data_IF_508183439475
#
_entry.id   IF_508183439475
#
_cell.length_a   1.000
_cell.length_b   1.000
_cell.length_c   1.000
_cell.angle_alpha   90.00
_cell.angle_beta   90.00
_cell.angle_gamma   90.00
#
_symmetry.space_group_name_H-M   'P 1'
#
loop_
_entity.id
_entity.type
_entity.pdbx_description
1 polymer ?
#
# COMPACT_ATOMS: atom_id res chain seq x y z
N UNK A 1 -41.50 19.60 20.78
CA UNK A 1 -43.02 19.99 20.51
C UNK A 1 -42.84 18.09 19.58
N UNK A 2 -43.86 16.97 19.99
CA UNK A 2 -44.62 16.48 20.54
C UNK A 2 -43.43 15.19 20.80
N UNK A 3 -43.49 14.74 21.96
CA UNK A 3 -44.13 13.65 22.55
C UNK A 3 -45.12 12.49 21.95
N UNK A 4 -45.50 11.79 22.61
CA UNK A 4 -46.38 10.15 22.48
C UNK A 4 -45.74 9.05 22.64
N UNK A 5 -45.30 8.30 24.31
CA UNK A 5 -46.20 8.05 25.12
C UNK A 5 -46.93 6.29 24.52
N UNK A 6 -47.07 5.12 24.50
CA UNK A 6 -46.52 4.41 25.43
C UNK A 6 -48.15 4.02 25.80
N UNK A 7 -47.97 2.10 26.04
CA UNK A 7 -49.26 1.63 26.70
C UNK A 7 -48.78 -0.05 27.20
N UNK A 8 -48.74 -0.02 28.11
CA UNK A 8 -48.56 -1.89 28.95
C UNK A 8 -50.18 -1.68 29.39
N UNK A 9 -50.62 -3.21 28.83
CA UNK A 9 -51.70 -3.71 29.60
C UNK A 9 -51.47 -4.59 29.91
N UNK A 10 -51.92 -5.10 31.26
CA UNK A 10 -51.48 -6.27 32.55
C UNK A 10 -52.99 -6.35 32.53
N UNK A 11 -53.85 -7.14 32.38
CA UNK A 11 -55.18 -7.72 33.15
C UNK A 11 -54.98 -8.74 34.02
N UNK A 12 -55.44 -8.93 35.06
CA UNK A 12 -55.43 -9.80 36.14
C UNK A 12 -56.68 -10.69 36.09
N UNK A 13 -56.66 -11.78 36.46
CA UNK A 13 -57.65 -12.74 37.37
C UNK A 13 -58.77 -12.71 37.73
N UNK A 14 -59.88 -13.65 37.86
CA UNK A 14 -60.48 -14.21 39.12
C UNK A 14 -61.60 -15.23 38.84
N UNK A 15 -61.52 -16.01 39.02
CA UNK A 15 -61.84 -16.96 40.25
C UNK A 15 -63.11 -17.59 40.36
N UNK A 16 -63.31 -18.89 40.42
CA UNK A 16 -64.85 -19.27 41.27
C UNK A 16 -64.72 -20.51 40.81
N UNK A 17 -64.59 -21.24 42.21
CA UNK A 17 -65.10 -22.83 42.11
C UNK A 17 -66.88 -22.51 42.11
N UNK A 18 -67.45 -23.72 42.29
CA UNK A 18 -67.29 -24.86 42.97
C UNK A 18 -67.93 -26.46 42.35
N UNK A 19 -67.84 -27.74 43.04
CA UNK A 19 -68.33 -28.48 43.11
C UNK A 19 -69.61 -29.21 43.65
N UNK A 20 -69.83 -30.41 43.16
CA UNK A 20 -69.52 -31.45 43.01
C UNK A 20 -70.92 -32.45 42.14
N UNK A 21 -70.31 -34.05 41.89
CA UNK A 21 -71.04 -35.15 42.35
C UNK A 21 -71.03 -36.24 41.49
N UNK A 22 -70.24 -37.42 42.53
CA UNK A 22 -70.56 -38.73 42.67
C UNK A 22 -70.37 -39.71 41.45
N UNK A 23 -69.89 -40.88 41.56
CA UNK A 23 -69.66 -42.13 40.94
C UNK A 23 -70.73 -42.57 40.05
N UNK A 24 -70.06 -43.64 39.18
CA UNK A 24 -70.18 -45.14 40.08
C UNK A 24 -68.52 -45.71 38.67
N UNK A 25 -68.24 -46.85 39.10
CA UNK A 25 -67.23 -47.56 38.67
C UNK A 25 -67.43 -48.57 37.64
N UNK A 26 -66.61 -48.91 36.62
CA UNK A 26 -66.50 -50.30 36.18
C UNK A 26 -65.40 -50.48 36.01
N UNK A 27 -64.67 -51.66 36.15
CA UNK A 27 -63.47 -51.86 35.69
C UNK A 27 -63.28 -52.65 34.58
N UNK A 28 -62.08 -52.16 34.05
CA UNK A 28 -61.78 -53.10 32.79
C UNK A 28 -60.07 -52.92 32.91
N UNK A 29 -59.66 -53.58 33.35
CA UNK A 29 -57.82 -53.45 33.80
C UNK A 29 -57.67 -54.07 32.09
N UNK A 30 -57.09 -53.14 31.94
CA UNK A 30 -56.01 -53.51 30.24
C UNK A 30 -54.59 -53.39 31.07
N UNK A 31 -54.09 -54.47 30.81
CA UNK A 31 -52.54 -55.21 30.81
C UNK A 31 -51.86 -53.67 30.61
N UNK A 32 -51.00 -53.00 31.36
CA UNK A 32 -50.05 -52.29 31.61
C UNK A 32 -48.61 -52.59 30.67
N UNK A 33 -48.35 -51.88 29.48
CA UNK A 33 -47.09 -52.71 28.81
C UNK A 33 -45.99 -52.53 29.43
N UNK A 34 -45.45 -53.72 29.66
CA UNK A 34 -44.27 -53.76 30.32
C UNK A 34 -43.06 -52.51 29.21
N UNK A 35 -42.49 -51.62 29.86
CA UNK A 35 -41.13 -50.59 29.12
C UNK A 35 -40.60 -51.78 28.29
N UNK A 36 -40.10 -51.93 26.68
CA UNK A 36 -39.49 -52.55 26.00
C UNK A 36 -37.62 -51.57 26.71
N UNK A 37 -36.57 -53.13 26.80
CA UNK A 37 -35.80 -51.88 27.62
C UNK A 37 -35.25 -51.01 26.17
N UNK A 38 -34.73 -49.68 26.74
CA UNK A 38 -34.00 -48.89 25.89
C UNK A 38 -32.55 -49.31 25.74
N UNK A 39 -32.61 -50.04 24.06
CA UNK A 39 -30.72 -50.11 23.41
C UNK A 39 -30.28 -49.07 24.04
N UNK A 40 -29.02 -49.23 24.62
CA UNK A 40 -27.80 -48.10 25.43
C UNK A 40 -27.28 -47.71 23.88
N UNK A 41 -27.95 -45.96 24.16
CA UNK A 41 -27.03 -45.18 23.01
C UNK A 41 -25.66 -46.04 23.01
N UNK A 42 -25.16 -45.76 21.59
CA UNK A 42 -24.14 -46.20 20.99
C UNK A 42 -22.98 -44.91 21.12
N UNK A 43 -21.67 -45.25 21.88
CA UNK A 43 -21.04 -43.83 22.16
C UNK A 43 -20.74 -43.59 20.71
N UNK A 44 -20.62 -42.45 20.72
CA UNK A 44 -20.39 -41.65 19.40
C UNK A 44 -18.89 -41.73 19.17
N UNK A 45 -18.55 -42.64 17.76
CA UNK A 45 -17.23 -42.80 17.44
C UNK A 45 -16.48 -41.54 17.31
N UNK A 46 -15.46 -42.25 18.11
CA UNK A 46 -14.26 -41.30 18.54
C UNK A 46 -13.86 -40.28 17.21
N UNK A 47 -14.19 -39.14 17.25
CA UNK A 47 -13.53 -38.25 16.32
C UNK A 47 -12.26 -38.23 15.84
N UNK A 48 -11.89 -39.01 14.84
CA UNK A 48 -10.52 -39.04 14.11
C UNK A 48 -9.27 -37.93 14.91
N UNK A 49 -8.39 -38.19 15.37
CA UNK A 49 -7.81 -37.32 16.02
C UNK A 49 -7.38 -36.62 14.82
N UNK A 50 -6.99 -34.83 14.80
CA UNK A 50 -6.72 -34.13 13.30
C UNK A 50 -4.98 -34.82 13.26
N UNK A 51 -4.98 -35.03 12.22
CA UNK A 51 -3.38 -35.46 11.89
C UNK A 51 -2.43 -34.39 12.49
N UNK A 52 -1.42 -35.43 13.70
CA UNK A 52 -0.22 -33.90 14.01
C UNK A 52 0.04 -33.21 13.37
N UNK A 53 0.50 -32.10 13.06
CA UNK A 53 1.25 -31.46 11.50
C UNK A 53 2.51 -31.89 12.53
N UNK A 54 3.52 -30.99 11.72
CA UNK A 54 5.15 -31.99 11.97
C UNK A 54 5.57 -30.95 13.04
N UNK A 55 6.45 -31.70 13.70
CA UNK A 55 6.95 -31.45 14.98
C UNK A 55 8.34 -30.36 14.49
N UNK A 56 8.13 -28.93 14.80
CA UNK A 56 9.08 -27.55 14.35
C UNK A 56 9.83 -27.68 15.59
N UNK A 57 10.92 -27.74 15.26
CA UNK A 57 11.93 -27.22 16.52
C UNK A 57 12.96 -25.73 16.40
N UNK A 58 13.12 -25.36 14.83
CA UNK A 58 13.68 -24.38 15.17
C UNK A 58 13.24 -23.04 15.47
N UNK A 59 13.56 -22.97 16.60
CA UNK A 59 13.44 -21.33 17.81
C UNK A 59 14.16 -19.92 17.21
N UNK A 60 13.56 -19.14 17.03
CA UNK A 60 13.74 -18.06 16.95
C UNK A 60 13.40 -17.01 18.22
N UNK A 61 12.69 -17.64 19.21
CA UNK A 61 12.36 -16.94 20.53
C UNK A 61 13.53 -15.94 20.41
N UNK A 62 14.79 -15.90 21.48
CA UNK A 62 16.06 -15.37 21.73
C UNK A 62 15.90 -14.07 20.70
N UNK A 63 16.12 -14.44 19.50
CA UNK A 63 16.32 -13.29 18.36
C UNK A 63 14.81 -12.30 18.23
N UNK A 64 13.67 -12.82 18.45
CA UNK A 64 12.39 -12.05 18.75
C UNK A 64 12.51 -11.21 20.02
N UNK A 65 13.31 -12.05 21.30
CA UNK A 65 13.24 -10.93 22.30
C UNK A 65 14.17 -10.05 22.41
N UNK A 66 15.40 -9.71 21.02
CA UNK A 66 15.99 -8.70 20.80
C UNK A 66 15.60 -7.09 21.73
N UNK A 67 15.74 -6.12 22.44
CA UNK A 67 15.45 -5.18 22.70
C UNK A 67 15.48 -4.38 21.64
N UNK A 68 16.16 -4.09 20.47
CA UNK A 68 16.48 -3.70 19.53
C UNK A 68 15.14 -3.43 18.55
N UNK A 69 14.50 -4.30 18.82
CA UNK A 69 13.17 -4.64 18.21
C UNK A 69 11.63 -3.83 18.35
N UNK A 70 12.02 -3.08 20.01
CA UNK A 70 10.85 -2.24 20.68
C UNK A 70 9.34 -3.14 20.74
N UNK A 71 8.40 -2.25 20.19
CA UNK A 71 7.15 -3.07 20.46
C UNK A 71 6.81 -4.06 18.80
N UNK A 72 7.75 -5.32 19.15
CA UNK A 72 7.95 -6.25 18.45
C UNK A 72 6.51 -6.68 17.47
N UNK A 73 6.17 -6.70 16.35
CA UNK A 73 5.34 -7.22 15.73
C UNK A 73 5.90 -8.39 14.22
N UNK A 74 5.80 -9.75 13.86
CA UNK A 74 6.32 -10.23 13.02
C UNK A 74 4.69 -11.50 12.71
N UNK A 75 4.99 -11.75 11.34
CA UNK A 75 4.64 -13.06 11.10
C UNK A 75 5.17 -13.67 9.76
N UNK A 76 5.13 -14.66 10.04
CA UNK A 76 5.78 -15.82 8.77
C UNK A 76 4.79 -16.94 8.32
N UNK A 77 4.78 -17.24 7.38
CA UNK A 77 3.84 -18.02 6.59
C UNK A 77 4.41 -18.98 5.50
N UNK A 78 4.06 -20.03 5.48
CA UNK A 78 4.69 -21.03 4.32
C UNK A 78 3.83 -20.68 3.41
N UNK A 79 4.48 -19.99 1.93
CA UNK A 79 4.63 -19.65 0.73
C UNK A 79 3.18 -20.42 0.06
N UNK A 80 3.57 -21.62 -0.16
CA UNK A 80 3.27 -22.95 -0.68
C UNK A 80 2.20 -23.77 0.03
N UNK A 81 1.61 -23.61 1.30
CA UNK A 81 0.46 -24.28 2.18
C UNK A 81 -0.07 -23.22 2.50
N UNK A 82 0.36 -21.95 2.49
CA UNK A 82 -0.47 -21.01 3.63
C UNK A 82 0.02 -20.92 5.17
N UNK A 83 0.69 -21.88 5.79
CA UNK A 83 1.01 -22.41 6.97
C UNK A 83 1.48 -21.19 8.20
N UNK A 84 0.70 -21.21 9.11
CA UNK A 84 1.54 -20.02 9.91
C UNK A 84 2.50 -20.33 10.39
N UNK A 85 3.98 -20.36 10.40
CA UNK A 85 5.37 -20.43 11.40
C UNK A 85 5.50 -20.32 12.16
N UNK A 86 5.50 -18.16 12.39
CA UNK A 86 5.72 -17.99 13.39
C UNK A 86 4.70 -16.54 13.69
N UNK A 87 4.44 -16.22 14.71
CA UNK A 87 3.19 -15.19 14.90
C UNK A 87 3.32 -14.35 16.43
N UNK A 88 3.65 -13.36 16.43
CA UNK A 88 3.70 -12.43 17.16
C UNK A 88 3.04 -11.38 16.89
N UNK A 89 1.76 -11.08 16.90
CA UNK A 89 0.73 -10.12 16.85
C UNK A 89 0.39 -9.64 15.39
N UNK A 90 0.59 -11.03 14.92
CA UNK A 90 0.09 -10.67 13.33
C UNK A 90 -0.88 -9.87 12.52
N UNK A 91 -2.06 -10.00 13.36
CA UNK A 91 -3.26 -9.62 13.20
C UNK A 91 -3.31 -8.31 13.93
N UNK A 92 -2.42 -7.65 14.64
CA UNK A 92 -2.64 -6.21 14.83
C UNK A 92 -1.87 -4.88 13.76
N UNK A 93 -3.22 -4.46 13.62
CA UNK A 93 -2.46 -3.05 12.54
C UNK A 93 -2.10 -2.42 13.05
N UNK A 94 -0.61 -2.04 12.40
CA UNK A 94 -0.05 -0.73 12.86
C UNK A 94 1.14 -0.71 11.67
N UNK A 95 1.74 0.96 12.01
CA UNK A 95 2.58 1.35 10.58
C UNK A 95 3.38 0.71 10.14
N UNK A 96 3.01 1.02 9.13
CA UNK A 96 4.18 -0.06 7.93
C UNK A 96 5.32 0.47 7.11
N UNK A 97 5.45 1.81 7.75
CA UNK A 97 6.56 2.76 6.88
C UNK A 97 6.34 2.56 5.56
N UNK A 98 7.16 2.51 4.71
CA UNK A 98 7.37 2.07 3.31
C UNK A 98 7.07 0.84 2.52
N UNK A 99 7.01 0.13 3.46
CA UNK A 99 6.00 -1.11 3.40
C UNK A 99 4.99 -0.94 2.83
N UNK A 100 4.29 0.15 3.06
CA UNK A 100 2.87 0.34 2.31
C UNK A 100 2.80 0.58 0.86
N UNK A 101 3.95 1.04 0.08
CA UNK A 101 3.96 1.17 -1.33
C UNK A 101 3.61 -0.14 -1.61
N UNK A 102 3.75 -1.36 -0.95
CA UNK A 102 3.56 -2.49 -1.74
C UNK A 102 1.78 -2.91 -2.20
N UNK A 103 1.14 -2.09 -0.87
CA UNK A 103 0.17 -2.10 -0.80
C UNK A 103 -0.34 -1.22 -2.33
N UNK A 104 -0.24 0.22 -1.87
CA UNK A 104 -0.66 1.20 -2.79
C UNK A 104 -0.24 0.51 -4.73
N UNK A 105 1.15 0.24 -4.78
CA UNK A 105 1.76 -0.76 -5.95
C UNK A 105 0.71 -2.00 -6.73
N UNK A 106 -0.07 -2.90 -5.49
CA UNK A 106 -0.95 -3.40 -5.91
C UNK A 106 -1.87 -2.88 -6.19
N UNK A 107 -2.67 -1.80 -5.20
CA UNK A 107 -4.19 -1.33 -5.71
C UNK A 107 -3.55 -0.73 -7.27
N UNK A 108 -2.82 -0.29 -7.64
CA UNK A 108 -2.23 0.74 -8.77
C UNK A 108 -2.40 -0.48 -10.22
N UNK A 109 -1.77 -1.72 -9.96
CA UNK A 109 -2.04 -2.87 -11.12
C UNK A 109 -3.27 -3.17 -11.22
N UNK A 110 -4.18 -3.23 -10.12
CA UNK A 110 -5.47 -3.34 -10.10
C UNK A 110 -6.51 -2.40 -10.81
N UNK A 111 -6.16 -1.19 -10.26
CA UNK A 111 -7.24 -0.09 -10.96
C UNK A 111 -6.90 0.16 -12.04
N UNK A 112 -5.44 0.73 -12.46
CA UNK A 112 -5.05 0.98 -13.44
C UNK A 112 -4.33 0.07 -14.62
N UNK A 113 -3.94 -0.74 -14.07
CA UNK A 113 -3.56 -1.58 -14.99
C UNK A 113 -1.84 -1.58 -14.76
N UNK A 114 -0.76 -2.49 -15.65
CA UNK A 114 0.61 -2.40 -15.48
C UNK A 114 1.18 -1.23 -16.90
N UNK A 115 0.12 -0.94 -17.97
CA UNK A 115 0.69 0.33 -18.95
C UNK A 115 0.35 1.27 -19.00
N UNK A 116 -0.71 1.43 -18.05
CA UNK A 116 -1.21 2.82 -17.88
C UNK A 116 0.09 3.70 -17.97
N UNK A 117 0.18 4.90 -18.35
CA UNK A 117 0.74 6.22 -18.22
C UNK A 117 -0.37 7.05 -18.16
N UNK A 118 0.26 7.64 -16.92
CA UNK A 118 -0.01 9.88 -17.04
C UNK A 118 -0.17 10.04 -18.23
N UNK A 119 -0.34 11.30 -18.45
CA UNK A 119 -0.57 11.95 -19.74
C UNK A 119 -0.57 13.35 -19.09
N UNK A 120 0.68 14.31 -19.77
CA UNK A 120 0.86 15.72 -19.43
C UNK A 120 0.48 16.30 -21.13
N UNK A 121 0.00 17.18 -21.24
CA UNK A 121 -0.98 17.41 -22.03
C UNK A 121 -0.82 19.47 -22.48
N UNK A 122 -0.45 19.71 -23.70
CA UNK A 122 -1.01 21.55 -23.69
C UNK A 122 -1.57 21.59 -24.67
N UNK A 123 -2.53 22.32 -24.33
CA UNK A 123 -4.20 22.46 -25.07
C UNK A 123 -4.00 24.41 -25.31
N UNK A 124 -4.77 24.54 -26.22
CA UNK A 124 -4.85 25.91 -26.54
C UNK A 124 -5.73 26.87 -25.57
N UNK A 125 -5.14 27.68 -25.44
CA UNK A 125 -5.39 28.89 -24.46
C UNK A 125 -6.93 29.79 -24.81
N UNK A 126 -7.52 30.15 -23.95
CA UNK A 126 -8.51 31.08 -24.48
C UNK A 126 -8.73 32.63 -25.11
N UNK A 127 -7.14 32.55 -25.52
CA UNK A 127 -6.40 33.75 -25.92
C UNK A 127 -4.93 33.69 -26.91
N UNK A 128 -5.60 34.42 -28.42
CA UNK A 128 -4.01 34.09 -29.24
C UNK A 128 -2.74 34.26 -28.60
N UNK A 129 -1.60 33.18 -28.54
CA UNK A 129 -0.88 33.10 -28.48
C UNK A 129 -0.29 32.92 -26.69
N UNK A 130 -1.64 32.12 -26.61
CA UNK A 130 -1.85 31.25 -24.91
C UNK A 130 -1.67 30.02 -25.46
N UNK A 131 -1.04 29.28 -24.58
CA UNK A 131 -1.00 27.79 -23.88
C UNK A 131 -1.78 27.41 -22.27
N UNK A 132 -2.04 26.74 -22.64
CA UNK A 132 -1.82 25.94 -20.91
C UNK A 132 -1.21 24.94 -20.90
N UNK A 133 -0.68 24.36 -20.03
CA UNK A 133 0.10 23.38 -19.61
C UNK A 133 -0.35 22.63 -18.28
N UNK A 134 -1.54 21.63 -18.97
CA UNK A 134 -2.26 20.48 -17.96
C UNK A 134 -1.64 19.58 -17.53
N UNK A 135 -0.99 19.45 -16.43
CA UNK A 135 -0.67 18.15 -15.44
C UNK A 135 -1.61 17.11 -15.04
N UNK A 136 -1.08 15.57 -15.63
CA UNK A 136 -2.16 14.46 -15.46
C UNK A 136 -1.56 13.67 -14.62
N UNK A 137 -1.12 14.51 -13.51
CA UNK A 137 -0.42 13.67 -12.21
C UNK A 137 0.85 12.62 -12.35
N UNK A 138 1.60 13.07 -13.67
CA UNK A 138 2.77 12.71 -13.66
C UNK A 138 4.10 12.91 -13.08
N UNK A 139 4.70 13.02 -11.89
CA UNK A 139 5.73 13.64 -11.51
C UNK A 139 6.87 13.48 -11.70
N UNK A 140 7.26 12.22 -12.49
CA UNK A 140 8.26 11.80 -12.77
C UNK A 140 8.73 12.82 -14.46
N UNK A 141 8.02 13.65 -14.99
CA UNK A 141 8.37 14.38 -15.77
C UNK A 141 9.57 15.53 -15.87
N UNK A 142 10.45 14.87 -16.53
CA UNK A 142 11.74 15.36 -16.57
C UNK A 142 12.08 16.95 -17.54
N UNK A 143 12.76 18.07 -16.30
CA UNK A 143 13.36 18.99 -16.85
C UNK A 143 14.40 18.99 -17.92
N UNK A 144 14.99 17.96 -17.92
CA UNK A 144 16.29 17.54 -18.41
C UNK A 144 16.78 17.55 -19.64
N UNK A 145 17.32 18.45 -20.32
CA UNK A 145 16.95 17.73 -21.88
C UNK A 145 17.02 16.42 -22.27
N UNK A 146 16.20 16.65 -23.66
CA UNK A 146 16.00 14.86 -24.25
C UNK A 146 17.60 14.21 -24.53
N UNK A 147 17.59 12.96 -23.99
CA UNK A 147 18.90 12.54 -23.84
C UNK A 147 19.48 11.91 -22.81
N UNK A 148 19.53 12.79 -21.94
CA UNK A 148 19.74 13.47 -20.52
C UNK A 148 19.37 12.84 -19.44
N UNK A 149 19.27 11.99 -18.49
CA UNK A 149 18.54 10.98 -18.00
C UNK A 149 18.41 11.69 -16.78
N UNK A 150 17.18 11.86 -16.08
CA UNK A 150 17.24 12.42 -14.67
C UNK A 150 17.11 11.28 -13.81
N UNK A 151 17.28 11.71 -12.40
CA UNK A 151 16.95 10.16 -11.34
C UNK A 151 15.59 9.64 -12.34
N UNK A 152 14.51 10.44 -13.04
CA UNK A 152 14.06 8.98 -13.35
C UNK A 152 13.77 8.46 -14.67
N UNK A 153 15.02 7.56 -14.84
CA UNK A 153 15.30 7.04 -16.00
C UNK A 153 14.28 6.53 -17.05
N UNK A 154 14.13 7.38 -18.35
CA UNK A 154 13.39 7.23 -19.42
C UNK A 154 12.22 7.73 -18.96
N UNK A 155 11.73 9.04 -18.00
CA UNK A 155 10.79 9.75 -17.87
C UNK A 155 10.81 10.81 -19.34
N UNK A 156 9.62 10.98 -19.40
CA UNK A 156 9.30 12.00 -20.42
C UNK A 156 9.62 13.36 -20.43
N UNK A 157 9.82 14.52 -20.87
CA UNK A 157 10.98 14.70 -21.33
C UNK A 157 10.46 16.29 -21.68
N UNK A 158 10.21 17.53 -21.00
CA UNK A 158 9.65 18.74 -21.26
C UNK A 158 10.11 19.38 -23.08
N UNK A 159 11.27 19.52 -22.93
CA UNK A 159 11.33 20.18 -24.20
C UNK A 159 10.75 18.92 -25.37
N UNK A 160 10.75 18.32 -25.30
CA UNK A 160 10.00 17.41 -26.73
C UNK A 160 8.60 17.98 -26.85
N UNK A 161 8.09 18.57 -25.24
CA UNK A 161 6.70 18.69 -25.45
C UNK A 161 6.72 20.10 -25.62
N UNK A 162 7.80 20.84 -25.40
CA UNK A 162 7.80 22.19 -26.02
C UNK A 162 7.80 22.37 -27.43
N UNK A 163 8.30 21.39 -28.12
CA UNK A 163 9.12 21.19 -29.53
C UNK A 163 7.52 20.76 -30.38
N UNK A 164 6.68 20.18 -29.48
CA UNK A 164 5.74 19.75 -30.33
C UNK A 164 4.71 20.62 -30.15
N UNK A 165 4.73 21.33 -29.23
CA UNK A 165 3.46 22.87 -28.98
C UNK A 165 4.41 23.64 -29.98
N UNK A 166 5.22 24.19 -29.96
CA UNK A 166 5.56 25.02 -30.97
C UNK A 166 5.45 25.09 -32.49
N UNK A 167 5.66 23.19 -32.97
CA UNK A 167 5.08 23.33 -34.29
C UNK A 167 3.63 23.13 -34.82
N UNK A 168 2.59 22.84 -33.78
CA UNK A 168 1.24 22.88 -33.43
C UNK A 168 1.05 24.10 -33.86
N UNK A 169 1.51 25.45 -33.34
CA UNK A 169 1.25 26.63 -33.61
C UNK A 169 1.24 27.26 -35.11
N UNK A 170 2.45 26.64 -35.53
CA UNK A 170 3.11 27.09 -36.82
C UNK A 170 3.51 28.49 -36.81
N UNK A 171 4.51 28.51 -35.92
CA UNK A 171 5.64 30.18 -35.72
C UNK A 171 4.54 30.96 -35.00
N UNK A 172 3.10 30.82 -34.28
CA UNK A 172 2.43 31.80 -33.90
C UNK A 172 3.64 31.81 -32.72
N UNK A 173 3.55 33.07 -32.04
CA UNK A 173 4.43 33.91 -30.81
C UNK A 173 3.56 33.31 -29.60
N UNK A 174 3.97 32.34 -28.71
CA UNK A 174 3.35 31.88 -27.03
C UNK A 174 3.54 33.29 -26.62
N UNK A 175 3.24 33.85 -26.08
CA UNK A 175 3.01 35.18 -25.39
C UNK A 175 2.44 34.72 -23.82
N UNK A 176 1.96 33.77 -23.24
CA UNK A 176 1.40 33.37 -22.01
C UNK A 176 1.40 32.11 -21.93
N UNK A 177 2.07 31.06 -20.85
CA UNK A 177 1.52 29.80 -20.20
C UNK A 177 0.57 29.77 -19.17
N UNK A 178 -0.56 29.09 -19.03
CA UNK A 178 -1.39 29.14 -18.10
C UNK A 178 -1.08 27.50 -17.60
N UNK A 179 -0.61 27.08 -16.30
CA UNK A 179 -0.81 25.93 -15.57
C UNK A 179 -1.81 25.44 -14.75
N UNK A 180 -2.59 24.62 -14.91
CA UNK A 180 -3.29 23.55 -15.03
C UNK A 180 -3.07 22.85 -14.39
N UNK A 181 -2.90 22.59 -12.66
CA UNK A 181 -2.52 21.20 -11.85
C UNK A 181 -4.07 20.68 -11.03
N UNK A 182 -5.48 21.32 -11.66
CA UNK A 182 -6.62 20.76 -11.05
C UNK A 182 -6.64 19.48 -10.74
N UNK A 183 -6.40 18.13 -11.83
CA UNK A 183 -6.49 17.07 -11.78
C UNK A 183 -6.16 16.01 -10.11
N UNK A 184 -4.90 16.74 -9.42
CA UNK A 184 -5.20 16.59 -7.92
C UNK A 184 -5.66 17.99 -7.60
N UNK A 185 -6.47 17.31 -6.14
CA UNK A 185 -6.89 18.60 -5.41
C UNK A 185 -6.37 18.67 -4.22
N UNK A 186 -6.54 19.97 -3.55
CA UNK A 186 -6.01 20.54 -2.52
C UNK A 186 -6.07 19.56 -1.00
N UNK A 187 -5.53 19.50 -0.02
CA UNK A 187 -4.15 20.25 -0.35
C UNK A 187 -2.94 19.03 -0.56
N UNK A 188 -1.89 19.77 -1.07
CA UNK A 188 -0.67 19.42 -1.63
C UNK A 188 0.40 18.44 -1.03
N UNK A 189 -0.04 18.70 0.48
CA UNK A 189 0.80 18.17 1.44
C UNK A 189 -0.48 17.82 2.52
N UNK A 190 0.02 16.63 2.87
CA UNK A 190 -0.92 15.40 4.00
C UNK A 190 -0.32 16.10 5.30
N UNK A 191 -1.41 16.01 6.24
CA UNK A 191 -1.39 17.16 7.19
C UNK A 191 -0.25 16.52 8.38
N UNK A 192 -0.43 14.72 8.19
CA UNK A 192 0.50 14.36 9.18
C UNK A 192 2.16 14.31 8.72
N UNK A 193 2.59 14.48 7.86
CA UNK A 193 3.92 14.54 7.17
C UNK A 193 4.59 15.78 8.03
N UNK A 194 5.81 15.40 8.68
CA UNK A 194 6.62 16.55 8.98
C UNK A 194 7.12 17.17 7.86
N UNK A 195 6.96 18.41 7.91
CA UNK A 195 7.78 19.44 7.04
C UNK A 195 9.41 19.38 6.69
N UNK A 196 10.00 18.64 7.63
CA UNK A 196 11.36 18.69 7.70
C UNK A 196 11.41 17.54 6.47
N UNK A 197 11.07 16.53 5.74
CA UNK A 197 10.98 15.59 4.65
C UNK A 197 10.71 16.40 3.46
N UNK A 198 10.52 17.50 3.16
CA UNK A 198 10.69 18.83 2.10
C UNK A 198 12.23 18.90 1.75
N UNK A 199 12.78 19.07 3.15
CA UNK A 199 13.82 19.93 3.01
C UNK A 199 14.85 19.25 3.01
N UNK A 200 14.93 17.56 4.05
CA UNK A 200 15.68 16.80 3.77
C UNK A 200 15.42 15.86 2.56
N UNK A 201 14.77 16.12 1.87
CA UNK A 201 14.69 16.03 0.20
C UNK A 201 13.82 14.34 0.07
N UNK A 202 12.98 14.16 0.70
CA UNK A 202 12.82 12.75 0.49
C UNK A 202 11.10 13.22 0.19
N UNK A 203 10.31 13.92 0.50
CA UNK A 203 9.14 14.08 0.33
C UNK A 203 8.46 15.98 -0.66
N UNK A 204 8.26 15.96 -1.77
CA UNK A 204 7.59 17.02 -2.50
C UNK A 204 5.80 17.36 -2.00
N UNK A 205 5.77 18.24 -2.03
CA UNK A 205 4.07 18.90 -1.86
C UNK A 205 3.60 17.71 -3.63
N UNK A 206 2.87 17.44 -3.06
CA UNK A 206 2.12 16.55 -4.39
C UNK A 206 0.74 17.06 -5.20
N UNK A 207 1.42 17.76 -6.70
CA UNK A 207 0.69 18.04 -7.29
C UNK A 207 0.96 17.76 -8.87
N UNK A 208 -0.14 17.57 -9.91
CA UNK A 208 -0.70 17.05 -11.06
C UNK A 208 0.45 17.26 -11.68
N UNK A 209 0.77 18.47 -11.53
CA UNK A 209 2.04 19.39 -12.47
C UNK A 209 3.30 19.40 -11.57
N UNK A 210 4.36 18.75 -12.13
CA UNK A 210 5.62 19.01 -11.42
C UNK A 210 6.66 18.42 -12.18
N UNK A 211 7.82 18.61 -12.11
CA UNK A 211 9.01 18.11 -12.90
C UNK A 211 9.94 17.24 -11.88
N UNK A 212 10.74 16.25 -12.51
CA UNK A 212 11.70 15.40 -11.76
C UNK A 212 11.39 15.31 -9.91
N UNK A 213 10.21 15.40 -9.89
CA UNK A 213 9.73 14.99 -8.27
C UNK A 213 10.22 16.19 -7.08
N UNK A 214 10.10 17.20 -8.21
CA UNK A 214 10.42 18.20 -7.67
C UNK A 214 12.08 18.54 -6.84
N UNK A 215 13.04 18.16 -7.60
CA UNK A 215 14.33 18.14 -7.13
C UNK A 215 15.07 19.17 -7.82
N UNK A 216 15.63 19.81 -6.51
CA UNK A 216 16.52 21.37 -6.80
C UNK A 216 17.61 20.35 -7.24
N UNK A 217 18.14 19.41 -7.72
CA UNK A 217 19.40 18.40 -8.47
C UNK A 217 17.65 17.60 -8.98
N UNK A 218 18.38 17.24 -10.45
CA UNK A 218 16.95 16.75 -10.98
C UNK A 218 17.78 14.79 -11.26
N UNK A 219 18.71 14.82 -10.92
CA UNK A 219 19.76 13.98 -11.01
C UNK A 219 20.04 13.13 -9.81
N UNK A 220 19.77 13.49 -8.21
CA UNK A 220 20.20 12.93 -7.19
C UNK A 220 18.95 12.30 -6.68
N UNK A 221 18.58 10.97 -6.51
CA UNK A 221 18.18 10.37 -5.86
C UNK A 221 17.35 11.54 -4.47
N UNK A 222 18.17 12.13 -3.45
CA UNK A 222 17.74 12.88 -2.37
C UNK A 222 18.38 13.85 -2.28
N UNK A 223 17.33 15.23 -2.91
CA UNK A 223 17.45 16.63 -3.01
C UNK A 223 16.43 17.61 -1.95
N UNK A 224 16.89 18.77 -2.07
CA UNK A 224 15.42 19.41 -1.43
C UNK A 224 14.52 19.72 -2.44
N UNK A 225 13.26 19.85 -1.62
CA UNK A 225 12.45 20.35 -3.01
C UNK A 225 11.75 21.52 -2.59
N UNK A 226 10.73 22.27 -3.40
CA UNK A 226 10.64 23.55 -3.83
C UNK A 226 9.22 23.68 -2.96
N UNK A 227 8.60 24.79 -2.24
CA UNK A 227 7.33 25.30 -1.62
C UNK A 227 6.77 25.08 -3.10
N UNK A 228 6.72 25.38 -4.01
CA UNK A 228 5.80 25.25 -5.29
C UNK A 228 6.42 24.55 -6.66
N UNK A 229 5.94 22.87 -6.69
CA UNK A 229 6.53 22.40 -7.66
C UNK A 229 5.69 22.61 -8.76
N UNK A 230 4.39 23.24 -9.24
CA UNK A 230 3.44 23.72 -10.17
C UNK A 230 4.58 25.03 -10.72
N UNK A 231 4.93 26.14 -9.99
CA UNK A 231 5.87 27.59 -10.73
C UNK A 231 7.12 26.91 -10.73
N UNK A 232 7.89 25.42 -10.63
CA UNK A 232 9.14 25.34 -11.34
C UNK A 232 9.11 24.43 -12.41
N UNK A 233 7.62 23.94 -12.63
CA UNK A 233 7.39 23.23 -13.69
C UNK A 233 6.98 24.03 -14.87
N UNK A 234 6.21 25.33 -14.32
CA UNK A 234 5.88 26.19 -15.50
C UNK A 234 7.27 26.70 -15.88
N UNK A 235 8.14 27.59 -14.77
CA UNK A 235 9.41 28.04 -14.96
C UNK A 235 9.91 27.57 -16.22
N UNK A 236 10.23 25.80 -15.89
CA UNK A 236 11.05 25.18 -16.98
C UNK A 236 10.55 25.44 -18.23
N UNK A 237 9.10 24.97 -18.05
CA UNK A 237 8.32 24.80 -19.60
C UNK A 237 8.70 26.45 -20.36
N UNK A 238 8.00 27.49 -19.56
CA UNK A 238 8.59 28.84 -20.37
C UNK A 238 10.12 29.24 -20.57
N UNK A 239 11.00 28.37 -20.37
CA UNK A 239 12.48 28.26 -20.51
C UNK A 239 12.48 27.64 -21.67
N UNK A 240 11.99 26.14 -21.90
CA UNK A 240 11.79 25.63 -23.14
C UNK A 240 11.11 26.37 -24.43
N UNK A 241 10.13 27.28 -24.33
CA UNK A 241 9.22 27.77 -24.92
C UNK A 241 10.10 29.51 -25.58
N UNK A 242 11.52 29.48 -24.76
CA UNK A 242 12.14 30.67 -25.83
C UNK A 242 12.15 32.15 -24.00
N UNK A 243 11.41 31.29 -23.22
CA UNK A 243 11.70 31.98 -21.74
C UNK A 243 10.86 33.92 -21.77
N UNK A 244 10.25 33.85 -22.61
CA UNK A 244 9.34 35.04 -22.64
C UNK A 244 8.01 35.00 -22.91
N UNK A 245 7.79 33.87 -22.80
CA UNK A 245 5.85 33.55 -22.40
C UNK A 245 5.68 34.41 -20.58
N UNK A 246 4.60 35.00 -20.18
CA UNK A 246 4.19 35.16 -18.72
C UNK A 246 3.71 33.86 -18.40
N UNK A 247 3.49 33.33 -17.63
CA UNK A 247 3.13 32.37 -16.46
C UNK A 247 2.61 33.08 -15.54
N UNK A 248 0.95 31.81 -15.17
CA UNK A 248 0.12 31.97 -14.63
C UNK A 248 -0.45 31.08 -14.08
N UNK A 249 -1.09 30.91 -12.83
CA UNK A 249 -2.00 29.57 -12.63
C UNK A 249 -3.49 30.03 -13.33
N UNK A 250 -3.72 28.71 -13.16
CA UNK A 250 -5.59 28.70 -14.11
C UNK A 250 -5.99 27.04 -14.52
N UNK A 251 -7.33 26.67 -14.87
CA UNK A 251 -7.84 26.11 -15.52
C UNK A 251 -7.89 25.93 -16.91
N UNK A 252 -7.50 24.83 -17.76
CA UNK A 252 -7.59 24.37 -19.70
C UNK A 252 -9.21 24.97 -19.62
N UNK A 253 -9.44 25.78 -20.92
CA UNK A 253 -10.98 25.96 -21.06
C UNK A 253 -11.42 24.67 -21.44
N UNK A 254 -12.64 23.88 -21.21
CA UNK A 254 -13.36 23.72 -21.61
C UNK A 254 -13.62 22.60 -23.28
N UNK A 255 -13.30 21.69 -23.63
CA UNK A 255 -13.14 21.27 -25.56
C UNK A 255 -11.97 22.01 -26.13
N UNK A 256 -10.69 22.60 -25.16
CA UNK A 256 -9.28 23.55 -26.06
C UNK A 256 -9.02 21.96 -26.80
N UNK A 257 -8.52 22.76 -27.60
CA UNK A 257 -7.86 21.85 -28.67
C UNK A 257 -6.22 21.56 -27.91
N UNK A 258 -6.35 19.99 -28.17
CA UNK A 258 -4.44 19.44 -27.56
C UNK A 258 -3.61 20.03 -28.74
N UNK A 259 -2.43 20.66 -28.46
CA UNK A 259 -1.48 20.79 -29.20
C UNK A 259 -0.47 19.95 -29.24
N UNK A 260 0.34 19.35 -27.68
CA UNK A 260 1.05 18.96 -27.67
C UNK A 260 0.55 17.50 -26.53
N UNK A 261 1.38 16.26 -26.69
CA UNK A 261 1.52 15.45 -25.26
C UNK A 261 2.63 14.84 -25.22
N UNK A 262 2.82 14.00 -23.94
CA UNK A 262 3.28 13.22 -23.85
C UNK A 262 3.45 12.33 -22.40
N UNK A 263 3.65 10.93 -22.53
CA UNK A 263 3.57 10.13 -21.31
C UNK A 263 4.40 10.32 -20.14
N UNK A 264 4.23 9.87 -19.18
CA UNK A 264 4.97 8.87 -18.28
C UNK A 264 5.50 7.38 -18.72
N UNK A 265 6.64 6.87 -17.84
CA UNK A 265 6.57 5.58 -17.81
C UNK A 265 5.23 4.85 -17.34
N UNK A 266 5.39 3.22 -17.85
CA UNK A 266 4.07 2.94 -18.12
C UNK A 266 4.18 2.64 -16.05
N UNK A 267 3.30 2.20 -15.65
CA UNK A 267 3.03 2.05 -13.98
C UNK A 267 4.05 0.59 -13.58
N UNK A 268 4.02 -0.34 -14.61
CA UNK A 268 5.17 -1.13 -14.09
C UNK A 268 6.49 -0.56 -14.06
N UNK A 269 6.95 0.35 -14.27
CA UNK A 269 8.01 0.70 -14.61
C UNK A 269 8.25 1.80 -13.26
N UNK A 270 7.30 2.10 -13.17
CA UNK A 270 7.02 3.54 -12.07
C UNK A 270 7.16 2.65 -10.53
N UNK A 271 6.53 1.24 -10.39
CA UNK A 271 6.04 0.66 -9.59
C UNK A 271 7.88 0.04 -9.25
N UNK A 272 8.21 -0.94 -10.08
CA UNK A 272 9.93 -0.90 -10.09
C UNK A 272 10.66 0.27 -9.84
N UNK A 273 10.50 1.21 -9.83
CA UNK A 273 11.90 2.53 -9.81
C UNK A 273 11.19 2.70 -7.81
N UNK A 274 10.16 3.02 -7.67
CA UNK A 274 9.51 3.21 -6.43
C UNK A 274 9.71 2.45 -5.64
N UNK A 275 9.79 1.21 -5.56
CA UNK A 275 10.35 -0.15 -4.56
C UNK A 275 11.66 0.05 -4.06
N UNK A 276 12.50 -0.05 -5.44
CA UNK A 276 13.95 -0.39 -5.58
C UNK A 276 14.52 0.54 -4.34
N UNK A 277 14.54 2.04 -4.50
CA UNK A 277 15.06 2.74 -4.09
C UNK A 277 13.63 3.48 -3.21
N UNK A 278 12.55 2.94 -2.31
CA UNK A 278 11.95 3.45 -1.81
C UNK A 278 10.99 4.79 -2.07
N UNK A 279 11.23 5.27 -3.29
CA UNK A 279 10.68 6.76 -3.95
C UNK A 279 9.65 7.25 -2.90
N UNK A 280 8.77 7.97 -2.84
CA UNK A 280 7.97 8.56 -1.66
C UNK A 280 7.21 9.36 -3.00
N UNK A 281 7.18 10.29 -3.79
CA UNK A 281 6.72 10.81 -4.82
C UNK A 281 5.86 10.12 -5.58
N UNK A 282 6.67 9.21 -6.28
CA UNK A 282 6.04 7.97 -7.21
C UNK A 282 4.95 7.31 -6.67
N UNK A 283 5.28 6.75 -5.04
CA UNK A 283 4.35 5.93 -4.36
C UNK A 283 2.74 6.96 -3.97
N UNK A 284 3.40 8.30 -4.05
CA UNK A 284 2.07 9.34 -3.85
C UNK A 284 1.12 9.66 -5.29
N UNK A 285 2.50 9.62 -5.73
CA UNK A 285 1.65 9.70 -7.84
C UNK A 285 0.76 8.58 -7.59
N UNK A 286 1.02 7.63 -7.57
CA UNK A 286 0.57 6.10 -7.65
C UNK A 286 -1.04 5.87 -7.05
N UNK A 287 -0.86 6.30 -5.68
CA UNK A 287 -1.99 6.70 -4.94
C UNK A 287 -3.18 7.65 -5.23
N UNK A 288 -2.71 8.59 -5.29
CA UNK A 288 -3.15 9.60 -6.12
C UNK A 288 -3.88 9.60 -7.59
N UNK A 289 -3.42 8.59 -8.56
CA UNK A 289 -3.93 8.16 -9.75
C UNK A 289 -5.17 7.23 -9.54
N UNK A 290 -4.49 6.38 -8.67
CA UNK A 290 -5.44 5.26 -8.35
C UNK A 290 -7.00 5.71 -7.68
N UNK A 291 -6.60 6.87 -6.83
CA UNK A 291 -8.06 7.59 -6.46
C UNK A 291 -9.02 7.85 -7.62
N UNK A 292 -8.56 9.05 -8.58
CA UNK A 292 -8.50 9.96 -9.20
C UNK A 292 -9.46 8.81 -10.49
N UNK A 293 -8.82 7.79 -10.88
CA UNK A 293 -9.06 6.69 -12.01
C UNK A 293 -10.24 6.06 -11.91
N UNK A 294 -9.94 5.33 -10.05
CA UNK A 294 -11.28 4.69 -9.00
C UNK A 294 -12.50 5.24 -9.04
N UNK A 295 -12.05 6.69 -9.59
CA UNK A 295 -13.54 7.45 -9.20
C UNK A 295 -13.48 7.90 -7.84
N UNK A 296 -12.90 7.91 -6.37
CA UNK A 296 -13.39 8.22 -5.38
C UNK A 296 -13.05 9.85 -4.87
N UNK A 297 -12.18 9.92 -6.45
CA UNK A 297 -11.93 11.45 -6.04
C UNK A 297 -10.24 11.83 -6.01
N UNK A 298 -9.69 13.06 -5.69
CA UNK A 298 -8.56 13.69 -6.25
C UNK A 298 -7.48 14.48 -5.35
N UNK A 299 -8.09 14.26 -3.90
CA UNK A 299 -7.53 14.66 -2.54
C UNK A 299 -6.97 13.15 -1.99
N UNK A 300 -6.12 13.59 -1.05
CA UNK A 300 -5.55 12.48 -0.25
C UNK A 300 -6.55 11.56 0.95
N UNK A 301 -7.89 12.15 0.95
CA UNK A 301 -9.07 11.21 1.58
C UNK A 301 -9.40 10.29 0.50
N UNK A 302 -9.51 10.71 -0.50
CA UNK A 302 -9.48 9.51 -1.60
C UNK A 302 -8.90 8.44 -1.67
N UNK A 303 -7.70 8.41 -1.35
CA UNK A 303 -6.55 7.27 -1.19
C UNK A 303 -7.00 5.80 -0.94
N UNK A 304 -7.33 6.22 0.73
CA UNK A 304 -8.35 5.00 1.19
C UNK A 304 -8.73 4.35 0.50
N UNK A 305 -10.34 4.73 -0.02
CA UNK A 305 -11.22 4.33 -0.47
C UNK A 305 -10.69 3.19 -1.97
N UNK A 306 -10.11 3.95 -2.77
CA UNK A 306 -9.41 3.79 -3.61
C UNK A 306 -8.30 2.30 -3.92
N UNK A 307 -7.62 2.42 -2.62
CA UNK A 307 -6.79 1.22 -2.29
C UNK A 307 -7.83 0.51 -1.89
N UNK A 308 -7.66 0.47 -1.24
CA UNK A 308 -8.89 -0.79 -0.39
C UNK A 308 -9.62 -1.44 -1.35
N UNK A 309 -10.62 -0.67 -1.93
CA UNK A 309 -11.37 -1.37 -2.85
C UNK A 309 -10.17 -2.12 -4.49
N UNK A 310 -9.17 -1.54 -4.67
CA UNK A 310 -8.12 -2.46 -5.82
C UNK A 310 -7.98 -3.42 -4.96
N UNK A 311 -6.93 -3.45 -3.93
CA UNK A 311 -6.82 -4.76 -2.92
C UNK A 311 -7.84 -5.31 -2.68
N UNK A 312 -9.32 -5.20 -2.72
CA UNK A 312 -10.31 -6.27 -2.66
C UNK A 312 -10.03 -7.22 -3.82
N UNK A 313 -9.84 -6.86 -5.21
CA UNK A 313 -9.79 -7.64 -6.19
C UNK A 313 -8.58 -8.99 -5.85
N UNK A 314 -8.10 -8.67 -5.11
CA UNK A 314 -7.30 -10.09 -5.11
C UNK A 314 -7.73 -10.81 -3.51
N UNK A 315 -9.31 -10.60 -2.95
CA UNK A 315 -9.65 -11.42 -2.34
C UNK A 315 -8.95 -11.91 -1.31
N UNK A 316 -8.32 -10.89 -0.63
CA UNK A 316 -7.53 -10.68 0.85
C UNK A 316 -8.26 -10.04 1.91
N UNK A 317 -8.75 -10.40 3.07
CA UNK A 317 -9.64 -9.48 4.28
C UNK A 317 -9.19 -7.75 4.06
N UNK A 318 -9.50 -7.13 4.19
CA UNK A 318 -8.58 -5.69 3.98
C UNK A 318 -9.28 -5.02 5.97
N UNK A 319 -9.95 -5.75 6.84
CA UNK A 319 -10.46 -5.52 7.58
C UNK A 319 -9.26 -4.82 8.58
N UNK A 320 -9.29 -3.70 9.19
CA UNK A 320 -8.26 -3.20 10.16
C UNK A 320 -7.23 -2.24 9.57
N UNK A 321 -7.53 -2.49 8.13
CA UNK A 321 -6.32 -1.32 6.90
C UNK A 321 -6.99 0.07 7.53
N UNK A 322 -5.87 1.05 7.45
CA UNK A 322 -6.29 1.97 7.34
C UNK A 322 -4.72 2.64 6.64
N UNK A 323 -5.39 3.50 5.60
CA UNK A 323 -4.62 4.43 4.68
C UNK A 323 -5.00 5.53 4.02
N UNK A 324 -3.70 6.65 5.00
CA UNK A 324 -3.58 7.96 4.74
C UNK A 324 -3.08 8.43 3.49
N UNK A 325 -1.83 7.76 3.24
CA UNK A 325 -0.91 8.61 2.21
C UNK A 325 -0.81 7.03 1.69
N UNK A 326 -0.07 6.96 0.37
CA UNK A 326 0.72 6.13 -0.90
C UNK A 326 1.63 5.78 -0.19
N UNK A 327 2.57 6.39 0.02
CA UNK A 327 4.25 6.06 0.78
C UNK A 327 4.00 5.28 1.70
N UNK A 328 3.12 5.36 2.81
CA UNK A 328 3.77 4.75 4.16
C UNK A 328 4.08 5.89 5.16
N UNK A 329 4.27 6.94 4.69
CA UNK A 329 5.11 8.29 5.85
C UNK A 329 4.39 8.25 7.20
N UNK A 330 3.20 8.73 6.40
CA UNK A 330 2.48 9.17 7.82
C UNK A 330 2.40 7.87 8.95
N UNK A 331 2.17 8.08 9.82
CA UNK A 331 2.36 7.69 11.42
C UNK A 331 1.06 6.91 11.55
N UNK A 332 0.33 7.77 10.75
CA UNK A 332 -1.38 7.24 11.15
C UNK A 332 -2.12 6.42 10.27
N UNK A 333 -1.11 5.48 9.21
CA UNK A 333 -1.33 4.66 8.48
C UNK A 333 -0.90 3.22 9.30
N UNK A 334 -2.13 2.17 9.32
CA UNK A 334 -1.82 0.96 9.51
C UNK A 334 -2.37 -0.57 8.72
N UNK A 335 -1.77 -1.28 8.92
CA UNK A 335 -1.36 -2.74 7.93
C UNK A 335 -0.90 -3.65 9.05
N UNK A 336 -2.30 -4.88 9.07
CA UNK A 336 -1.29 -5.94 9.88
C UNK A 336 -0.74 -6.76 9.37
N UNK A 337 0.64 -7.24 9.70
CA UNK A 337 1.37 -7.81 9.32
C UNK A 337 0.86 -9.27 8.28
N UNK A 338 -0.24 -10.10 9.33
CA UNK A 338 -0.67 -10.72 8.16
C UNK A 338 -1.52 -10.58 6.75
N UNK A 339 -2.00 -9.42 6.44
CA UNK A 339 -2.57 -8.83 5.39
C UNK A 339 -0.69 -9.10 4.68
N UNK A 340 -0.26 -8.46 4.74
CA UNK A 340 1.30 -8.32 3.92
C UNK A 340 2.24 -9.93 3.77
N UNK A 341 1.70 -10.73 4.25
CA UNK A 341 2.08 -12.27 4.07
C UNK A 341 1.19 -13.22 3.05
N UNK A 342 -0.09 -12.68 3.37
CA UNK A 342 -1.24 -12.95 2.24
C UNK A 342 -0.71 -12.49 0.68
N UNK A 343 -0.57 -10.90 0.85
CA UNK A 343 -0.25 -10.69 -0.25
C UNK A 343 1.01 -10.86 -0.94
N UNK A 344 2.24 -11.31 -0.30
CA UNK A 344 3.54 -11.58 -0.84
C UNK A 344 3.12 -12.73 -1.33
N UNK A 345 2.07 -13.93 -1.15
CA UNK A 345 1.90 -15.43 -1.20
C UNK A 345 1.61 -14.87 -3.08
N UNK A 346 0.59 -13.92 -3.18
CA UNK A 346 -0.07 -13.92 -4.43
C UNK A 346 1.01 -12.74 -5.34
N UNK A 347 1.73 -12.36 -4.37
CA UNK A 347 3.18 -11.97 -4.94
C UNK A 347 4.36 -12.49 -5.36
N UNK A 348 4.51 -13.63 -4.71
CA UNK A 348 5.64 -15.01 -4.70
C UNK A 348 5.08 -16.22 -6.05
N UNK A 349 3.63 -15.80 -5.98
CA UNK A 349 2.65 -16.85 -7.32
C UNK A 349 2.74 -15.71 -8.24
N UNK A 350 3.06 -14.61 -8.59
CA UNK A 350 2.87 -13.80 -9.86
C UNK A 350 1.27 -13.52 -10.19
N UNK A 351 0.17 -13.91 -9.15
CA UNK A 351 -1.22 -13.33 -9.74
C UNK A 351 -1.49 -12.51 -10.40
N UNK A 352 -2.11 -12.54 -11.88
CA UNK A 352 -2.43 -11.05 -12.39
C UNK A 352 -0.69 -10.61 -12.81
N UNK A 353 -1.18 -9.35 -12.14
CA UNK A 353 0.02 -8.40 -12.78
C UNK A 353 1.01 -8.23 -11.80
N UNK A 354 0.91 -8.83 -10.18
CA UNK A 354 1.70 -8.97 -8.94
C UNK A 354 3.45 -9.11 -9.39
N UNK A 355 3.41 -9.58 -10.31
CA UNK A 355 5.18 -10.26 -10.61
C UNK A 355 6.14 -8.79 -10.87
N UNK A 356 4.91 -7.69 -11.15
CA UNK A 356 5.86 -6.71 -11.08
C UNK A 356 6.35 -6.28 -9.65
N UNK A 357 5.60 -6.05 -8.74
CA UNK A 357 6.02 -5.95 -7.94
C UNK A 357 7.31 -7.11 -7.32
N UNK A 358 7.43 -7.96 -6.96
CA UNK A 358 8.15 -8.77 -7.30
C UNK A 358 9.91 -8.40 -7.82
N UNK A 359 9.47 -8.17 -8.90
CA UNK A 359 10.65 -7.23 -9.82
C UNK A 359 11.35 -5.86 -8.90
N UNK A 360 10.82 -5.58 -8.65
CA UNK A 360 10.87 -3.83 -8.01
C UNK A 360 11.27 -4.02 -6.46
N UNK A 361 11.36 -5.35 -6.25
CA UNK A 361 11.89 -5.73 -4.77
C UNK A 361 13.52 -5.48 -4.52
N UNK A 362 13.65 -4.70 -3.38
CA UNK A 362 15.32 -4.72 -2.87
C UNK A 362 15.48 -6.55 -3.12
N UNK A 363 17.24 -7.11 -2.89
CA UNK A 363 17.30 -8.22 -2.71
C UNK A 363 18.56 -7.81 -2.11
N UNK A 364 18.34 -8.52 -0.53
CA UNK A 364 19.48 -8.93 0.52
C UNK A 364 21.37 -8.67 -0.04
N UNK A 365 21.84 -8.54 0.09
CA UNK A 365 23.31 -8.34 -0.33
C UNK A 365 23.24 -8.39 -2.03
N UNK A 366 21.95 -7.58 -2.53
CA UNK A 366 22.32 -7.19 -4.28
C UNK A 366 22.64 -5.82 -4.35
N UNK A 367 23.33 -5.61 -5.81
CA UNK A 367 24.01 -4.29 -6.17
C UNK A 367 23.14 -3.44 -6.15
N UNK A 368 21.33 -2.89 -5.90
CA UNK A 368 21.12 -2.06 -5.77
C UNK A 368 19.75 -1.59 -4.70
N UNK A 369 18.83 -0.57 -4.35
CA UNK A 369 18.05 -0.69 -3.34
C UNK A 369 18.54 -0.71 -2.12
N UNK A 370 17.48 -0.41 -1.53
CA UNK A 370 17.75 -0.48 0.31
C UNK A 370 18.58 -1.49 0.95
N UNK A 371 18.48 -2.53 0.07
CA UNK A 371 18.66 -3.98 1.02
C UNK A 371 20.52 -3.98 0.88
N UNK A 372 20.75 -3.31 -0.16
CA UNK A 372 22.14 -3.44 -0.87
C UNK A 372 23.18 -2.37 0.01
N UNK A 373 22.69 -1.82 0.92
CA UNK A 373 23.47 -1.06 2.47
C UNK A 373 24.60 -1.80 2.90
N UNK A 374 25.49 -1.54 2.75
CA UNK A 374 26.86 -2.42 3.70
C UNK A 374 26.61 -2.48 5.02
N UNK A 375 25.60 -2.48 5.34
CA UNK A 375 25.27 -2.43 6.95
C UNK A 375 23.98 -3.23 6.78
N UNK A 376 23.42 -3.92 5.44
CA UNK A 376 22.29 -4.82 5.42
C UNK A 376 22.59 -6.27 5.67
N UNK A 377 22.08 -7.01 6.18
CA UNK A 377 22.37 -8.69 6.05
C UNK A 377 23.86 -8.64 6.18
N UNK A 378 24.93 -7.89 6.73
CA UNK A 378 26.09 -8.41 7.27
C UNK A 378 26.67 -8.98 8.19
N UNK A 379 27.70 -9.66 8.31
CA UNK A 379 28.34 -9.94 8.99
C UNK A 379 27.61 -11.55 9.32
N UNK A 380 27.17 -11.88 10.45
CA UNK A 380 26.70 -13.30 10.51
C UNK A 380 25.27 -13.72 9.94
N UNK A 381 24.76 -12.68 9.14
CA UNK A 381 23.38 -12.32 8.59
C UNK A 381 23.75 -12.86 6.80
N UNK A 382 25.12 -12.67 6.54
CA UNK A 382 25.24 -12.66 4.85
C UNK A 382 24.89 -13.99 4.38
N UNK A 383 24.44 -14.98 5.70
CA UNK A 383 24.17 -16.64 5.02
C UNK A 383 22.81 -15.95 4.13
N UNK A 384 21.95 -15.16 4.15
CA UNK A 384 20.78 -14.61 3.63
C UNK A 384 20.69 -13.98 2.56
N UNK A 385 21.85 -13.36 1.94
CA UNK A 385 22.57 -12.82 0.47
C UNK A 385 21.70 -13.67 -0.51
N UNK A 386 21.06 -13.01 -1.40
CA UNK A 386 20.55 -13.33 -2.54
C UNK A 386 18.91 -14.18 -2.39
N UNK A 387 18.67 -14.73 -1.08
CA UNK A 387 17.69 -15.18 -0.65
C UNK A 387 16.63 -14.63 -0.31
N UNK A 388 16.75 -13.20 0.49
CA UNK A 388 15.53 -12.41 0.79
C UNK A 388 14.98 -11.21 0.18
N UNK A 389 13.69 -11.27 -0.74
CA UNK A 389 13.50 -10.15 -1.54
C UNK A 389 12.50 -9.49 -0.68
N UNK A 390 12.56 -8.46 -0.19
CA UNK A 390 11.96 -7.61 0.57
C UNK A 390 12.04 -5.81 0.51
N UNK A 391 10.66 -5.33 1.01
CA UNK A 391 10.42 -3.69 1.05
C UNK A 391 10.71 -3.71 2.38
N UNK A 392 11.64 -2.76 2.64
CA UNK A 392 12.21 -1.70 3.44
C UNK A 392 10.77 -1.03 3.91
N UNK A 393 11.05 -0.24 5.23
CA UNK A 393 10.37 0.47 5.74
C UNK A 393 11.17 1.26 7.33
N UNK A 394 10.92 2.48 6.80
CA UNK A 394 11.62 3.73 8.17
C UNK A 394 11.05 4.81 8.22
N UNK A 395 10.85 4.90 9.62
CA UNK A 395 9.97 6.67 9.73
C UNK A 395 10.30 6.78 11.55
N UNK A 396 10.41 8.33 11.88
CA UNK A 396 10.82 8.16 13.16
C UNK A 396 10.69 7.25 14.37
N UNK A 397 8.94 6.35 14.10
CA UNK A 397 8.53 5.74 15.19
C UNK A 397 8.61 4.72 14.65
N UNK A 398 9.33 3.56 13.50
CA UNK A 398 9.59 2.37 13.20
C UNK A 398 10.41 1.96 12.22
N UNK A 399 10.83 0.72 12.11
CA UNK A 399 11.15 0.10 10.85
C UNK A 399 10.68 -0.87 10.93
N UNK A 400 10.37 -1.42 9.52
CA UNK A 400 9.80 -2.73 9.18
C UNK A 400 10.64 -2.96 8.06
N UNK A 401 10.60 -4.56 7.61
CA UNK A 401 10.73 -5.13 6.42
C UNK A 401 9.56 -6.21 6.30
N UNK A 402 9.20 -6.45 5.05
CA UNK A 402 8.31 -7.31 4.28
C UNK A 402 8.55 -7.63 3.03
N UNK A 403 8.47 -9.08 2.91
CA UNK A 403 8.60 -9.47 1.38
C UNK A 403 8.48 -10.98 1.69
N UNK A 404 9.85 -11.88 0.80
CA UNK A 404 9.98 -13.42 0.24
C UNK A 404 10.95 -13.80 0.66
N UNK A 405 11.25 -15.24 1.17
CA UNK A 405 12.61 -15.63 1.90
C UNK A 405 12.71 -17.01 0.90
N UNK A 406 13.42 -17.22 -0.08
CA UNK A 406 13.92 -18.64 -0.58
C UNK A 406 15.11 -18.88 0.83
N UNK A 407 14.60 -19.88 1.34
CA UNK A 407 14.65 -20.43 2.72
C UNK A 407 15.85 -21.49 2.48
N UNK A 408 16.96 -21.65 3.68
CA UNK A 408 18.33 -22.74 3.24
C UNK A 408 17.32 -23.99 3.22
N UNK A 409 16.23 -24.62 3.09
CA UNK A 409 15.77 -25.77 3.30
C UNK A 409 15.25 -26.45 1.75
N UNK A 410 15.40 -24.89 1.12
CA UNK A 410 14.64 -25.03 -0.12
C UNK A 410 12.80 -24.50 -0.23
N UNK A 411 12.49 -24.24 1.09
CA UNK A 411 11.02 -23.98 1.41
C UNK A 411 11.06 -22.21 0.88
N UNK A 412 9.42 -21.79 0.74
CA UNK A 412 10.00 -20.32 0.31
C UNK A 412 8.58 -19.88 0.96
N UNK A 413 9.10 -18.98 2.02
CA UNK A 413 8.50 -18.06 3.23
C UNK A 413 8.07 -16.71 2.78
N UNK A 414 6.64 -16.27 3.33
CA UNK A 414 6.41 -14.78 3.54
C UNK A 414 6.57 -14.13 4.63
N UNK A 415 6.97 -13.08 4.51
CA UNK A 415 6.99 -12.60 6.36
C UNK A 415 6.40 -10.81 6.23
N UNK A 416 6.38 -10.39 7.34
CA UNK A 416 6.66 -8.97 7.61
C UNK A 416 7.10 -9.16 8.93
N UNK A 417 7.97 -7.79 9.37
CA UNK A 417 8.82 -8.15 10.46
C UNK A 417 8.41 -6.32 10.77
N UNK A 418 8.08 -5.83 12.31
CA UNK A 418 7.83 -4.18 12.64
C UNK A 418 8.50 -4.26 13.56
N UNK A 419 9.15 -3.88 13.92
CA UNK A 419 10.49 -2.99 14.81
C UNK A 419 9.89 -1.61 15.09
N UNK A 420 8.09 -1.28 16.52
CA UNK A 420 7.65 -0.27 16.31
C UNK A 420 8.47 0.53 17.34
N UNK A 421 8.33 1.87 18.26
CA UNK A 421 8.51 2.59 19.18
C UNK A 421 9.32 3.17 19.41
N UNK A 422 9.86 3.68 20.08
CA UNK A 422 11.21 4.43 20.44
C UNK A 422 12.22 3.33 19.79
N UNK A 423 12.47 3.22 18.68
CA UNK A 423 13.37 2.37 18.18
C UNK A 423 14.81 2.95 17.35
N UNK A 424 16.46 2.72 18.20
CA UNK A 424 17.02 3.58 16.74
C UNK A 424 17.49 2.91 15.49
N UNK A 425 18.61 3.44 15.39
CA UNK A 425 19.09 3.01 14.14
C UNK A 425 19.56 1.32 13.88
N UNK A 426 20.34 0.59 15.02
CA UNK A 426 20.39 -0.77 15.14
C UNK A 426 19.14 -1.27 15.61
N UNK A 427 17.88 -0.89 15.05
CA UNK A 427 16.67 -1.80 14.52
C UNK A 427 16.71 -2.56 13.47
N UNK A 428 17.36 -2.08 12.61
CA UNK A 428 17.80 -2.83 10.99
C UNK A 428 18.71 -3.59 10.93
N UNK A 429 19.51 -3.81 12.28
CA UNK A 429 20.79 -5.13 12.16
C UNK A 429 19.61 -6.16 13.26
N UNK A 430 18.92 -6.14 14.29
CA UNK A 430 17.71 -6.62 14.78
C UNK A 430 16.71 -7.30 13.69
N UNK A 431 16.17 -6.55 12.78
CA UNK A 431 15.49 -6.91 12.06
C UNK A 431 15.91 -8.21 10.97
N UNK A 432 17.19 -7.74 10.48
CA UNK A 432 18.12 -8.83 9.03
C UNK A 432 18.45 -9.66 9.88
N UNK A 433 18.73 -10.01 11.12
CA UNK A 433 19.59 -10.88 12.21
C UNK A 433 17.62 -11.84 12.77
N UNK A 434 16.50 -11.23 13.04
CA UNK A 434 15.77 -12.55 12.95
C UNK A 434 15.34 -13.40 11.51
N UNK A 435 15.10 -12.10 10.46
CA UNK A 435 14.61 -12.20 8.99
C UNK A 435 15.97 -13.64 8.73
N UNK A 436 17.16 -13.75 8.86
CA UNK A 436 18.09 -14.32 8.41
C UNK A 436 17.65 -15.75 9.21
N UNK A 437 17.26 -15.53 10.72
CA UNK A 437 16.68 -16.80 11.76
C UNK A 437 15.21 -17.25 10.83
N UNK A 438 14.68 -16.63 10.34
CA UNK A 438 13.67 -17.43 9.81
C UNK A 438 14.35 -17.60 8.09
N UNK A 439 15.32 -17.19 7.37
CA UNK A 439 15.43 -18.13 6.20
C UNK A 439 16.48 -19.40 6.72
N UNK A 440 17.41 -19.80 8.14
CA UNK A 440 18.04 -20.57 8.31
C UNK A 440 16.78 -21.96 9.25
N UNK A 441 15.61 -21.38 9.63
CA UNK A 441 14.74 -22.46 10.26
C UNK A 441 13.89 -22.90 8.96
N UNK A 442 14.03 -21.88 7.71
CA UNK A 442 12.69 -22.83 6.77
C UNK A 442 11.88 -23.27 7.31
N UNK A 443 11.00 -24.58 7.11
CA UNK A 443 9.56 -25.03 7.08
C UNK A 443 9.33 -25.60 8.30
N UNK A 444 10.80 -25.67 9.08
CA UNK A 444 11.26 -25.94 10.52
C UNK A 444 10.99 -24.99 11.34
N UNK A 445 10.72 -23.53 11.08
CA UNK A 445 10.55 -22.39 11.93
C UNK A 445 9.07 -23.20 12.89
N UNK A 446 9.95 -23.08 14.12
CA UNK A 446 8.69 -23.16 15.36
C UNK A 446 7.93 -21.66 15.82
N UNK A 447 6.70 -21.93 16.39
CA UNK A 447 5.90 -20.56 16.94
C UNK A 447 6.07 -20.42 18.53
N UNK A 448 7.09 -20.90 18.87
CA UNK A 448 7.98 -21.01 20.36
C UNK A 448 8.44 -19.45 21.00
#
# INVERSE_FOLDING_TARGET
>A
MLLGTGAVWAGTATGGDPKPVVAVADASATPTPTPTPTAPELRPAPTLASVAGPLRTCSVADLAADSRLGEFQAQVVNAETGEILFDRGGSTASRAASVLKVLTSAAALSVLGPDYRATTTVVAGSEPGQVVLVGGGDLTLSSTPTGDESFYAGAAHLDALAEQTRAALGGTAITSVVLDSSYFGDPAWEPSWDRKEQTDGYMPPITALQVDGDRDNPYNSTSARSDDPVDRAGAAFAGELGGDASVSVGTAPAGASQLASVQSQPVSTLIQQSLIVSDNAVAEMLGRLVAVEGGTGNTFAAIQPAVLAGLAEYGIDTTGIRIIDGSGLSDNNAVPPAYLTKLFQKINASEGSLGVIFDGLPVAGGSSGSLSYSDRFSGSNADADGAVFAKTGWIDTGYTLSGIINAGDGSTLTFAVYALGDVGDNAKQAIDTITTGFFRCGNNLSNN
#
